data_IF_215014994483
#
_entry.id   IF_215014994483
#
_cell.length_a   1.000
_cell.length_b   1.000
_cell.length_c   1.000
_cell.angle_alpha   90.00
_cell.angle_beta   90.00
_cell.angle_gamma   90.00
#
_symmetry.space_group_name_H-M   'P 1'
#
loop_
_entity.id
_entity.type
_entity.pdbx_description
1 polymer ?
#
# COMPACT_ATOMS: atom_id res chain seq x y z
N UNK A 1 65.70 3.31 -18.84
CA UNK A 1 64.66 3.63 -19.04
C UNK A 1 63.45 1.89 -18.79
N UNK A 2 62.48 1.63 -17.96
CA UNK A 2 61.69 1.43 -17.82
C UNK A 2 61.23 0.28 -18.87
N UNK A 3 60.80 -0.75 -18.55
CA UNK A 3 59.75 -1.19 -17.11
C UNK A 3 59.76 -2.53 -17.44
N UNK A 4 59.34 -3.01 -16.14
CA UNK A 4 58.74 -4.54 -15.78
C UNK A 4 57.27 -4.56 -16.64
N UNK A 5 57.40 -6.20 -16.64
CA UNK A 5 56.41 -7.21 -15.80
C UNK A 5 54.61 -6.89 -16.23
N UNK A 6 53.94 -8.58 -16.52
CA UNK A 6 53.53 -8.70 -16.24
C UNK A 6 51.90 -9.02 -17.48
N UNK A 7 51.58 -9.87 -17.77
CA UNK A 7 49.84 -10.28 -17.67
C UNK A 7 49.70 -11.73 -18.10
N UNK A 8 49.84 -12.25 -16.81
CA UNK A 8 49.31 -13.96 -16.94
C UNK A 8 47.63 -13.78 -16.06
N UNK A 9 47.57 -13.74 -18.12
CA UNK A 9 45.87 -13.93 -17.31
C UNK A 9 45.59 -15.75 -17.45
N UNK A 10 44.39 -16.21 -16.40
CA UNK A 10 44.29 -16.97 -15.74
C UNK A 10 42.57 -17.36 -15.68
N UNK A 11 42.37 -17.49 -16.78
CA UNK A 11 40.83 -17.74 -17.30
C UNK A 11 40.64 -19.00 -16.10
N UNK A 12 39.06 -19.68 -16.16
CA UNK A 12 38.23 -20.59 -15.62
C UNK A 12 38.05 -19.94 -14.40
N UNK A 13 36.56 -20.12 -13.97
CA UNK A 13 35.21 -21.15 -14.30
C UNK A 13 34.37 -20.52 -13.75
N UNK A 14 33.04 -20.78 -14.59
CA UNK A 14 31.82 -21.31 -14.24
C UNK A 14 30.81 -20.04 -14.30
N UNK A 15 30.28 -20.30 -15.10
CA UNK A 15 28.73 -19.44 -15.23
C UNK A 15 27.90 -20.45 -15.21
N UNK A 16 27.33 -20.51 -13.71
CA UNK A 16 25.93 -20.92 -13.09
C UNK A 16 25.23 -20.20 -13.42
N UNK A 17 24.28 -20.54 -14.78
CA UNK A 17 23.14 -20.23 -15.12
C UNK A 17 21.83 -20.10 -14.04
N UNK A 18 21.83 -18.92 -13.17
CA UNK A 18 20.47 -18.65 -12.04
C UNK A 18 19.89 -18.41 -13.34
N UNK A 19 19.06 -19.17 -13.28
CA UNK A 19 17.21 -18.79 -13.75
C UNK A 19 16.82 -17.73 -12.96
N UNK A 20 16.87 -16.09 -12.90
CA UNK A 20 16.17 -15.78 -12.43
C UNK A 20 15.28 -14.95 -13.14
N UNK A 21 13.96 -15.13 -12.74
CA UNK A 21 12.96 -14.60 -12.97
C UNK A 21 13.09 -12.87 -12.85
N UNK A 22 13.12 -12.61 -14.31
CA UNK A 22 13.60 -11.02 -14.46
C UNK A 22 12.39 -10.15 -14.46
N UNK A 23 11.44 -10.74 -13.13
CA UNK A 23 10.26 -9.73 -12.87
C UNK A 23 10.59 -8.95 -11.66
N UNK A 24 10.76 -7.43 -12.16
CA UNK A 24 10.82 -6.44 -11.16
C UNK A 24 9.90 -6.43 -10.03
N UNK A 25 10.15 -6.26 -8.28
CA UNK A 25 9.19 -6.18 -7.75
C UNK A 25 8.63 -5.35 -7.61
N UNK A 26 6.66 -5.81 -7.20
CA UNK A 26 5.83 -4.66 -7.05
C UNK A 26 6.26 -3.89 -5.76
N UNK A 27 6.09 -2.46 -6.58
CA UNK A 27 6.16 -1.37 -5.56
C UNK A 27 5.07 -0.36 -4.54
N UNK A 28 4.81 -1.04 -3.77
CA UNK A 28 3.39 -0.51 -2.34
C UNK A 28 4.32 0.91 -2.02
N UNK A 29 3.62 1.85 -1.81
CA UNK A 29 3.94 2.98 -0.81
C UNK A 29 3.16 2.92 0.22
N UNK A 30 3.60 2.73 1.54
CA UNK A 30 2.49 2.97 2.37
C UNK A 30 2.88 4.15 3.64
N UNK A 31 2.09 5.35 3.72
CA UNK A 31 2.25 6.57 4.51
C UNK A 31 1.56 5.99 5.79
N UNK A 32 2.45 5.88 6.75
CA UNK A 32 1.93 5.60 8.43
C UNK A 32 1.40 7.07 9.06
N UNK A 33 0.41 6.80 9.54
CA UNK A 33 -0.26 7.86 10.73
C UNK A 33 -0.17 7.01 11.69
N UNK A 34 0.59 7.20 12.63
CA UNK A 34 0.58 7.13 14.32
C UNK A 34 -0.33 7.82 15.23
N UNK A 35 -1.50 8.01 15.37
CA UNK A 35 -2.44 8.27 16.52
C UNK A 35 -2.53 7.38 17.41
N UNK A 36 -1.84 6.37 17.84
CA UNK A 36 -2.01 5.10 18.70
C UNK A 36 -1.09 5.29 20.32
N UNK A 37 -1.80 5.39 20.98
CA UNK A 37 -0.85 5.05 22.42
C UNK A 37 0.08 4.32 22.94
N UNK A 38 1.33 3.87 22.94
CA UNK A 38 1.77 2.68 23.60
C UNK A 38 1.49 2.11 25.33
N UNK A 39 0.20 0.48 25.25
CA UNK A 39 -0.55 0.52 25.82
C UNK A 39 0.14 -0.99 26.07
N UNK A 40 0.55 -1.27 27.31
CA UNK A 40 1.04 -2.85 27.93
C UNK A 40 2.07 -3.15 26.62
N UNK A 41 3.13 -2.31 27.09
CA UNK A 41 4.14 -2.64 25.98
C UNK A 41 3.63 -3.12 24.29
N UNK A 42 2.60 -3.00 23.92
CA UNK A 42 2.02 -3.16 22.68
C UNK A 42 2.73 -1.43 21.94
N UNK A 43 2.96 -1.49 20.64
CA UNK A 43 2.86 -0.41 19.64
C UNK A 43 1.80 -1.11 18.14
N UNK A 44 1.57 -0.99 17.59
CA UNK A 44 0.68 -1.47 16.54
C UNK A 44 1.28 -1.14 15.33
N UNK A 45 2.05 0.41 15.63
CA UNK A 45 2.68 0.80 14.55
C UNK A 45 3.98 0.67 14.05
N UNK A 46 4.35 0.15 15.28
CA UNK A 46 6.23 -0.61 15.37
C UNK A 46 6.05 -2.30 15.35
N UNK A 47 4.59 -3.01 15.29
CA UNK A 47 4.55 -4.07 14.71
C UNK A 47 4.40 -3.90 13.35
N UNK A 48 3.53 -3.05 12.35
CA UNK A 48 3.47 -2.93 11.50
C UNK A 48 4.61 -2.82 10.53
N UNK A 49 5.33 -1.85 10.87
CA UNK A 49 6.88 -1.56 10.64
C UNK A 49 7.59 -2.92 10.35
N UNK A 50 7.70 -3.68 11.20
CA UNK A 50 8.29 -4.92 12.02
C UNK A 50 8.01 -5.86 10.34
N UNK A 51 6.45 -6.03 10.46
CA UNK A 51 5.95 -6.73 9.44
C UNK A 51 6.38 -6.27 7.88
N UNK A 52 6.70 -4.90 7.71
CA UNK A 52 7.18 -4.16 6.40
C UNK A 52 8.75 -4.66 5.79
N UNK A 53 9.51 -4.46 6.97
CA UNK A 53 10.72 -5.14 7.40
C UNK A 53 10.90 -6.62 6.78
N UNK A 54 9.76 -7.46 6.93
CA UNK A 54 9.31 -8.34 6.36
C UNK A 54 9.56 -9.23 4.87
N UNK A 55 8.19 -8.15 4.98
CA UNK A 55 7.81 -8.15 4.21
C UNK A 55 8.81 -7.81 2.28
N UNK A 56 9.77 -6.96 3.09
CA UNK A 56 11.04 -6.12 2.54
C UNK A 56 12.21 -7.50 1.96
N UNK A 57 11.82 -8.58 2.45
CA UNK A 57 13.25 -9.59 2.43
C UNK A 57 12.84 -10.38 1.17
N UNK A 58 11.27 -10.24 0.99
CA UNK A 58 10.76 -11.24 -0.33
C UNK A 58 11.37 -10.46 -1.78
N UNK A 59 11.50 -11.63 -2.73
CA UNK A 59 12.01 -10.89 -3.91
C UNK A 59 11.08 -10.02 -4.64
N UNK A 60 9.46 -10.28 -4.56
CA UNK A 60 8.68 -10.13 -5.69
C UNK A 60 7.86 -8.75 -5.04
N UNK A 61 7.93 -8.24 -3.77
CA UNK A 61 7.26 -6.86 -3.31
C UNK A 61 8.62 -6.30 -2.56
N UNK A 62 8.35 -5.23 -2.84
CA UNK A 62 8.91 -4.03 -2.23
C UNK A 62 7.93 -2.80 -1.77
N UNK A 63 7.73 -2.29 -0.26
CA UNK A 63 7.30 -1.46 0.61
C UNK A 63 8.20 -0.31 0.71
N UNK A 64 7.84 0.45 0.34
CA UNK A 64 8.60 2.20 0.83
C UNK A 64 7.78 3.14 1.58
N UNK A 65 8.27 3.48 3.17
CA UNK A 65 7.52 4.62 3.15
C UNK A 65 7.44 6.05 2.82
N UNK A 66 6.29 6.48 2.80
CA UNK A 66 6.02 7.46 2.09
C UNK A 66 7.16 8.65 2.84
N UNK A 67 7.03 8.94 3.39
CA UNK A 67 7.54 10.16 4.50
C UNK A 67 9.16 9.85 4.46
N UNK A 68 9.35 8.97 4.38
CA UNK A 68 10.85 8.44 4.18
C UNK A 68 11.47 8.94 3.17
N UNK A 69 11.09 8.29 1.67
CA UNK A 69 11.23 8.91 0.14
C UNK A 69 11.05 10.19 0.20
N UNK A 70 9.87 11.52 0.89
CA UNK A 70 9.69 11.92 0.38
C UNK A 70 10.14 13.11 1.43
N UNK A 71 10.84 13.13 2.54
CA UNK A 71 10.28 14.28 4.00
C UNK A 71 11.79 15.46 2.87
N UNK A 72 11.51 16.19 3.68
CA UNK A 72 11.66 17.65 2.78
C UNK A 72 11.67 18.38 1.63
N UNK A 73 11.00 17.49 0.87
CA UNK A 73 10.69 17.86 -0.57
C UNK A 73 9.37 18.67 -1.13
N UNK A 74 9.52 19.34 -2.08
CA UNK A 74 8.14 19.90 -2.40
C UNK A 74 7.53 18.87 -3.69
N UNK A 75 6.47 19.60 -3.71
CA UNK A 75 5.60 18.28 -4.47
C UNK A 75 5.75 18.34 -5.78
N UNK A 76 6.75 18.97 -7.10
CA UNK A 76 7.56 18.65 -7.77
C UNK A 76 8.73 17.52 -7.64
N UNK A 77 9.30 17.55 -6.77
CA UNK A 77 10.09 16.45 -6.80
C UNK A 77 9.49 15.33 -6.15
N UNK A 78 8.24 15.54 -5.45
CA UNK A 78 7.82 14.32 -4.92
C UNK A 78 7.05 13.57 -5.96
N UNK A 79 6.49 14.30 -6.89
CA UNK A 79 5.59 13.85 -8.63
C UNK A 79 6.78 13.15 -8.84
N UNK A 80 7.90 13.78 -9.02
CA UNK A 80 9.45 13.16 -9.98
C UNK A 80 9.51 11.46 -9.47
N UNK A 81 9.30 11.66 -7.71
CA UNK A 81 9.82 10.13 -7.21
C UNK A 81 8.54 9.16 -7.94
N UNK A 82 7.29 9.05 -7.77
CA UNK A 82 6.20 8.92 -7.54
C UNK A 82 6.61 8.06 -8.98
N UNK A 83 6.88 8.98 -10.32
CA UNK A 83 6.70 8.64 -11.87
C UNK A 83 7.65 7.89 -12.00
N UNK A 84 8.37 7.59 -11.37
CA UNK A 84 10.45 6.84 -11.48
C UNK A 84 9.93 5.89 -11.15
N UNK A 85 8.95 5.76 -9.56
CA UNK A 85 8.85 5.00 -8.48
C UNK A 85 7.78 3.44 -9.06
N UNK A 86 6.71 4.35 -9.89
CA UNK A 86 5.24 3.51 -10.55
C UNK A 86 4.65 2.58 -9.81
N UNK A 87 4.61 2.87 -8.32
CA UNK A 87 4.48 1.43 -7.51
C UNK A 87 2.48 1.51 -7.94
N UNK A 88 1.89 0.13 -7.68
CA UNK A 88 1.17 -0.68 -8.04
C UNK A 88 -0.52 0.19 -6.79
N UNK A 89 0.20 0.28 -5.80
CA UNK A 89 -0.80 0.93 -4.96
C UNK A 89 -0.13 2.03 -4.03
N UNK A 90 -0.69 2.90 -3.44
CA UNK A 90 -0.31 3.90 -2.81
C UNK A 90 -1.39 3.46 -1.33
N UNK A 91 -1.10 3.75 -0.37
CA UNK A 91 -2.14 3.37 1.07
C UNK A 91 -1.51 4.26 2.33
N UNK A 92 -2.65 5.18 2.51
CA UNK A 92 -2.12 5.64 3.80
C UNK A 92 -3.09 5.18 4.80
N UNK A 93 -1.96 4.42 5.72
CA UNK A 93 -3.01 3.79 6.95
C UNK A 93 -2.39 4.64 8.48
N UNK A 94 -3.92 4.80 8.92
CA UNK A 94 -4.05 5.81 9.88
C UNK A 94 -4.51 4.50 11.30
N UNK A 95 -3.82 4.50 12.42
CA UNK A 95 -3.89 4.23 13.60
C UNK A 95 -4.43 5.03 14.62
N UNK A 96 -5.42 4.78 15.06
CA UNK A 96 -5.78 5.69 16.26
C UNK A 96 -6.64 4.28 16.99
N UNK A 97 -6.75 5.08 18.87
CA UNK A 97 -7.54 4.64 19.61
C UNK A 97 -8.42 4.19 19.35
N UNK A 98 -9.26 2.85 19.76
CA UNK A 98 -10.46 2.85 20.01
C UNK A 98 -11.55 3.82 20.70
N UNK A 99 -12.45 4.40 19.94
CA UNK A 99 -13.59 5.31 20.70
C UNK A 99 -14.54 4.48 21.44
N UNK A 100 -14.90 3.39 20.49
CA UNK A 100 -16.03 2.16 21.08
C UNK A 100 -15.59 1.56 21.05
N UNK A 101 -16.47 -0.12 21.73
CA UNK A 101 -16.37 -1.29 22.16
C UNK A 101 -15.80 -1.94 21.31
N UNK A 102 -15.77 -1.69 20.41
CA UNK A 102 -15.68 -2.41 18.40
C UNK A 102 -14.50 -2.10 18.16
N UNK A 103 -13.32 -2.64 17.75
CA UNK A 103 -12.22 -2.02 16.52
C UNK A 103 -13.43 -1.84 15.22
N UNK A 104 -12.69 -0.99 14.40
CA UNK A 104 -13.45 -0.77 13.34
C UNK A 104 -12.38 -0.35 12.00
N UNK A 105 -12.44 -0.80 11.14
CA UNK A 105 -11.89 -0.37 9.58
C UNK A 105 -12.30 0.36 8.62
N UNK A 106 -12.41 1.40 8.22
CA UNK A 106 -13.07 2.32 7.59
C UNK A 106 -11.47 2.36 6.08
N UNK A 107 -12.31 2.75 4.64
CA UNK A 107 -11.45 3.07 4.21
C UNK A 107 -11.70 4.69 3.38
N UNK A 108 -11.63 4.95 2.83
CA UNK A 108 -11.64 6.33 2.04
C UNK A 108 -10.90 6.51 1.01
N UNK A 109 -10.93 6.47 -0.31
CA UNK A 109 -11.27 6.77 -1.96
C UNK A 109 -11.21 8.16 -2.13
N UNK A 110 -10.27 8.74 -2.93
CA UNK A 110 -10.60 10.18 -3.58
C UNK A 110 -11.21 10.29 -4.85
N UNK A 111 -12.59 11.08 -4.95
CA UNK A 111 -13.00 11.24 -5.91
C UNK A 111 -12.30 11.32 -7.24
N UNK A 112 -11.74 12.37 -7.02
CA UNK A 112 -10.68 12.74 -8.54
C UNK A 112 -9.50 12.40 -8.30
N UNK A 113 -9.47 11.00 -7.51
CA UNK A 113 -8.29 10.07 -8.22
C UNK A 113 -8.26 9.33 -9.97
N UNK A 114 -7.60 9.86 -10.53
CA UNK A 114 -7.09 8.79 -11.87
C UNK A 114 -7.44 7.60 -12.08
N UNK A 115 -7.35 6.60 -10.84
CA UNK A 115 -7.44 5.54 -10.89
C UNK A 115 -8.69 5.25 -9.44
N UNK A 116 -9.62 5.96 -9.83
CA UNK A 116 -10.75 5.55 -8.90
C UNK A 116 -11.50 4.49 -8.76
N UNK A 117 -11.72 3.58 -9.98
CA UNK A 117 -12.40 2.46 -10.19
C UNK A 117 -11.44 1.21 -9.36
N UNK A 118 -10.05 1.06 -9.66
CA UNK A 118 -8.98 0.37 -8.97
C UNK A 118 -8.74 0.71 -7.31
N UNK A 119 -8.89 1.75 -7.54
CA UNK A 119 -8.75 2.08 -5.86
C UNK A 119 -10.26 1.77 -4.85
N UNK A 120 -10.98 2.02 -5.55
CA UNK A 120 -12.28 1.85 -5.04
C UNK A 120 -12.22 0.08 -5.09
N UNK A 121 -12.17 -0.62 -5.59
CA UNK A 121 -11.57 -1.94 -5.78
C UNK A 121 -10.93 -2.70 -4.51
N UNK A 122 -9.51 -1.71 -4.80
CA UNK A 122 -9.06 -2.21 -3.96
C UNK A 122 -8.95 -2.20 -2.45
N UNK A 123 -9.99 -1.18 -2.18
CA UNK A 123 -10.03 -0.61 -0.53
C UNK A 123 -11.19 -1.29 -0.52
N UNK A 124 -12.56 -2.18 -1.04
CA UNK A 124 -13.23 -3.09 -1.00
C UNK A 124 -12.34 -4.65 -0.25
N UNK A 125 -11.39 -4.60 -1.46
CA UNK A 125 -10.72 -5.99 -0.95
C UNK A 125 -10.15 -5.65 0.67
N UNK A 126 -9.48 -4.86 1.12
CA UNK A 126 -8.75 -4.88 1.93
C UNK A 126 -9.92 -4.78 3.41
N UNK A 127 -10.48 -4.12 2.93
CA UNK A 127 -11.55 -3.67 4.10
C UNK A 127 -12.60 -5.03 4.40
N UNK A 128 -12.96 -5.73 3.46
CA UNK A 128 -14.10 -7.27 3.19
C UNK A 128 -12.84 -8.24 3.77
N UNK A 129 -11.29 -8.19 4.00
CA UNK A 129 -10.33 -9.19 4.28
C UNK A 129 -10.79 -9.33 6.01
N UNK A 130 -10.92 -7.46 6.50
CA UNK A 130 -10.98 -7.79 8.15
C UNK A 130 -12.45 -8.42 8.75
N UNK A 131 -13.72 -8.77 7.81
CA UNK A 131 -14.82 -8.56 8.12
C UNK A 131 -15.10 -9.74 9.32
N UNK A 132 -14.74 -9.84 10.34
CA UNK A 132 -14.52 -11.01 11.49
C UNK A 132 -14.71 -10.46 12.84
N UNK A 133 -15.24 -11.25 13.75
CA UNK A 133 -15.31 -11.16 15.32
C UNK A 133 -14.21 -10.06 15.69
N UNK A 134 -13.53 -9.52 15.26
CA UNK A 134 -11.99 -9.23 15.72
C UNK A 134 -12.27 -7.39 15.21
N UNK A 135 -12.78 -6.97 14.10
CA UNK A 135 -12.80 -6.09 13.52
C UNK A 135 -13.62 -5.63 12.93
N UNK A 136 -14.97 -5.06 12.85
CA UNK A 136 -15.78 -4.42 12.14
C UNK A 136 -15.31 -3.81 10.91
N UNK A 137 -15.64 -4.18 9.59
CA UNK A 137 -15.77 -3.49 8.47
C UNK A 137 -16.96 -1.92 8.11
N UNK A 138 -16.33 -1.44 8.87
CA UNK A 138 -17.43 0.21 8.69
C UNK A 138 -17.75 0.61 6.74
N UNK A 139 -16.97 0.06 6.33
CA UNK A 139 -17.34 0.29 4.62
C UNK A 139 -15.93 0.99 3.92
N UNK A 140 -16.44 1.31 2.81
CA UNK A 140 -16.06 1.93 2.00
C UNK A 140 -16.28 3.44 1.41
N UNK A 141 -15.97 4.75 1.68
CA UNK A 141 -16.20 5.77 1.76
C UNK A 141 -15.84 6.35 0.26
N UNK A 142 -16.30 7.40 0.29
CA UNK A 142 -15.80 8.65 -0.99
C UNK A 142 -15.52 9.80 -0.44
N UNK A 143 -14.29 10.49 -1.07
CA UNK A 143 -14.15 11.87 -0.30
C UNK A 143 -13.30 12.60 -1.39
N UNK A 144 -13.05 14.03 -1.70
CA UNK A 144 -11.85 14.79 -1.94
C UNK A 144 -10.61 14.83 -1.68
N UNK A 145 -9.62 14.68 -2.40
CA UNK A 145 -8.17 14.55 -1.46
C UNK A 145 -7.75 15.39 -2.35
N UNK A 146 -6.45 16.64 -1.69
CA UNK A 146 -5.77 16.94 -2.17
C UNK A 146 -4.14 16.63 -2.71
N UNK A 147 -4.16 15.63 -1.75
CA UNK A 147 -2.90 14.81 -2.22
C UNK A 147 -2.43 14.52 -3.22
N UNK A 148 -1.12 14.70 -3.75
CA UNK A 148 -0.43 14.30 -5.43
C UNK A 148 -0.68 12.95 -4.96
N UNK A 149 0.02 12.03 -4.40
CA UNK A 149 0.12 10.64 -4.28
C UNK A 149 -0.93 10.38 -4.42
N UNK A 150 -2.12 10.63 -3.98
CA UNK A 150 -3.67 10.16 -4.79
C UNK A 150 -3.82 10.18 -5.88
N UNK A 151 -3.50 10.46 -6.66
CA UNK A 151 -3.59 10.52 -8.31
C UNK A 151 -2.46 9.42 -9.09
N UNK A 152 -1.55 8.93 -8.13
CA UNK A 152 -0.26 8.66 -8.69
C UNK A 152 -0.54 6.86 -9.53
N UNK A 153 -1.63 6.35 -8.45
CA UNK A 153 -1.85 4.83 -9.18
C UNK A 153 -3.18 4.91 -8.02
N UNK A 154 -3.33 3.46 -8.38
CA UNK A 154 -4.68 3.08 -7.16
C UNK A 154 -4.73 3.86 -5.65
N UNK A 155 -5.09 4.30 -5.10
CA UNK A 155 -4.46 5.02 -3.71
C UNK A 155 -6.40 5.13 -2.66
N UNK A 156 -5.81 4.58 -1.43
CA UNK A 156 -6.57 4.35 -0.45
C UNK A 156 -5.87 4.97 0.73
N UNK A 157 -7.23 5.61 1.84
CA UNK A 157 -6.65 6.03 3.28
C UNK A 157 -7.54 4.97 3.95
N UNK A 158 -6.61 4.13 4.97
CA UNK A 158 -7.07 3.44 5.65
C UNK A 158 -7.41 4.35 7.45
N UNK A 159 -8.28 4.07 7.86
CA UNK A 159 -8.91 4.57 9.22
C UNK A 159 -8.75 3.01 9.86
N UNK A 160 -7.58 2.23 11.05
CA UNK A 160 -8.29 1.49 12.00
C UNK A 160 -8.02 1.88 13.03
N UNK A 161 -9.34 1.95 14.17
CA UNK A 161 -9.90 2.05 15.10
C UNK A 161 -9.44 1.08 16.22
N UNK A 162 -8.63 0.90 16.69
CA UNK A 162 -8.26 -0.73 17.51
C UNK A 162 -8.04 -0.12 18.85
N UNK A 163 -8.19 -0.75 20.27
CA UNK A 163 -8.38 -1.26 21.27
C UNK A 163 -6.26 -1.26 21.60
N UNK A 164 -5.59 -1.30 20.69
CA UNK A 164 -4.53 -1.40 20.60
C UNK A 164 -4.07 -2.90 21.61
N UNK A 165 -4.63 -3.85 21.66
CA UNK A 165 -4.16 -5.37 22.51
C UNK A 165 -3.94 -6.37 21.35
N UNK A 166 -3.01 -7.04 21.60
CA UNK A 166 -2.27 -8.33 21.45
C UNK A 166 -2.80 -8.90 20.05
N UNK A 167 -4.18 -9.38 20.48
CA UNK A 167 -5.22 -10.23 19.17
C UNK A 167 -5.49 -8.97 18.25
N UNK A 168 -5.97 -8.36 18.60
CA UNK A 168 -6.48 -7.09 17.75
C UNK A 168 -5.36 -6.87 16.80
N UNK A 169 -3.86 -6.09 17.31
CA UNK A 169 -3.02 -6.13 16.74
C UNK A 169 -2.37 -7.35 15.60
N UNK A 170 -2.34 -8.07 16.40
CA UNK A 170 -1.94 -9.61 15.16
C UNK A 170 -2.64 -9.51 14.34
N UNK A 171 -3.82 -9.70 14.24
CA UNK A 171 -4.82 -9.72 13.11
C UNK A 171 -4.78 -8.33 12.38
N UNK A 172 -4.51 -7.19 12.59
CA UNK A 172 -4.32 -6.09 11.90
C UNK A 172 -3.18 -6.35 10.76
N UNK A 173 -2.12 -6.53 11.87
CA UNK A 173 -0.92 -6.75 10.93
C UNK A 173 -1.03 -7.44 9.96
N UNK A 174 -1.50 -9.26 10.23
CA UNK A 174 -1.39 -9.93 9.21
C UNK A 174 -2.03 -9.81 8.33
N UNK A 175 -3.53 -9.14 8.41
CA UNK A 175 -4.31 -8.01 7.03
C UNK A 175 -3.57 -7.84 6.13
N UNK A 176 -3.12 -6.56 7.10
CA UNK A 176 -2.51 -5.50 6.21
C UNK A 176 -1.20 -5.99 4.77
N UNK A 177 -0.45 -7.12 5.88
CA UNK A 177 0.82 -7.37 5.33
C UNK A 177 0.16 -8.87 4.10
N UNK A 178 -0.59 -9.53 3.86
CA UNK A 178 -1.30 -10.30 3.58
C UNK A 178 -2.00 -9.48 2.46
N UNK A 179 -2.95 -8.52 2.64
CA UNK A 179 -3.29 -7.57 1.52
C UNK A 179 -1.96 -6.89 0.55
N UNK A 180 -0.83 -6.59 1.12
CA UNK A 180 0.00 -5.87 0.32
C UNK A 180 1.09 -7.25 -0.47
N UNK A 181 0.97 -8.27 0.06
CA UNK A 181 1.85 -9.32 -0.60
C UNK A 181 1.20 -9.67 -1.78
N UNK A 182 -0.59 -9.74 -1.72
CA UNK A 182 -1.44 -10.62 -2.68
C UNK A 182 -1.32 -9.32 -3.24
N UNK A 183 -1.75 -8.07 -3.73
CA UNK A 183 -2.86 -7.28 -4.51
C UNK A 183 -2.04 -7.46 -5.75
N UNK A 184 -2.79 -7.00 -6.56
CA UNK A 184 -2.45 -7.61 -8.09
C UNK A 184 -3.63 -6.50 -8.87
N UNK A 185 -3.17 -5.27 -9.59
CA UNK A 185 -4.39 -4.72 -9.48
C UNK A 185 -4.73 -4.55 -11.38
N UNK A 186 -5.86 -5.47 -11.76
CA UNK A 186 -5.78 -5.55 -13.08
C UNK A 186 -6.14 -4.46 -13.66
N UNK A 187 -5.16 -3.80 -14.66
CA UNK A 187 -5.29 -2.67 -15.81
C UNK A 187 -5.87 -2.78 -16.45
N UNK A 188 -6.91 -3.79 -16.53
CA UNK A 188 -7.86 -4.11 -17.89
C UNK A 188 -9.08 -3.75 -17.65
N UNK A 189 -9.48 -3.64 -16.05
CA UNK A 189 -11.48 -3.75 -15.72
C UNK A 189 -11.39 -1.82 -16.32
N UNK A 190 -12.04 -2.38 -17.72
CA UNK A 190 -13.11 -1.58 -17.79
C UNK A 190 -14.33 -1.53 -17.39
N UNK A 191 -14.73 -0.96 -16.08
CA UNK A 191 -16.24 -1.15 -15.77
C UNK A 191 -17.09 -0.23 -17.05
N UNK A 192 -17.99 -1.08 -17.60
CA UNK A 192 -18.71 -0.31 -18.31
C UNK A 192 -19.53 0.66 -17.45
N UNK A 193 -19.75 1.90 -17.32
CA UNK A 193 -20.69 2.37 -16.66
C UNK A 193 -21.77 2.17 -16.92
N UNK A 194 -22.76 1.80 -15.82
CA UNK A 194 -23.84 1.71 -16.45
C UNK A 194 -24.86 2.89 -16.86
N UNK A 195 -24.47 2.78 -18.37
CA UNK A 195 -25.68 3.47 -19.21
C UNK A 195 -26.62 4.37 -18.61
N UNK A 196 -26.88 5.60 -17.81
CA UNK A 196 -28.16 6.34 -17.50
C UNK A 196 -28.79 6.08 -18.54
N UNK A 197 -29.88 5.40 -18.78
CA UNK A 197 -30.98 5.03 -19.65
C UNK A 197 -32.18 6.20 -18.76
N UNK A 198 -32.21 7.24 -19.86
CA UNK A 198 -33.37 8.17 -19.49
C UNK A 198 -34.74 7.62 -18.69
N UNK A 199 -34.69 7.73 -17.23
CA UNK A 199 -35.76 7.81 -16.79
C UNK A 199 -36.42 8.89 -17.02
N UNK A 200 -37.54 8.94 -18.17
CA UNK A 200 -38.60 9.90 -18.31
C UNK A 200 -39.30 9.45 -17.60
N UNK A 201 -39.53 10.59 -16.29
CA UNK A 201 -40.35 11.04 -15.06
C UNK A 201 -41.80 11.64 -15.71
N UNK A 202 -42.74 10.50 -16.64
CA UNK A 202 -43.75 11.20 -16.88
C UNK A 202 -44.72 11.42 -15.39
N UNK A 203 -44.62 12.86 -15.51
CA UNK A 203 -45.80 13.75 -14.17
C UNK A 203 -46.76 13.73 -14.56
N UNK A 204 -47.90 12.76 -14.33
CA UNK A 204 -49.29 13.17 -14.81
C UNK A 204 -49.70 14.24 -13.52
#
# INVERSE_FOLDING_TARGET
MKTLLKSVALTFAGFMAFSFTDKEPKVIIVDIVDNIETTNNQNLTQSFRESIETLNQKEDVKVLEWKTITNGMDDTKKQAVLDSLKPEVIMTVSFKNATKTENLVTAVVSKNNKHFDNSLTTARLLTESFDNNVIKNEGVFQAESEYIQDNAAPAMFISIETKNDSNSNTEIVNKLSDFIEKVEIDTNIQLEQPSIENAEISIQ
#
